data_IF_244944316799
#
_entry.id   IF_244944316799
#
_cell.length_a   1.000
_cell.length_b   1.000
_cell.length_c   1.000
_cell.angle_alpha   90.00
_cell.angle_beta   90.00
_cell.angle_gamma   90.00
#
_symmetry.space_group_name_H-M   'P 1'
#
loop_
_entity.id
_entity.type
_entity.pdbx_description
1 polymer ?
#
# COMPACT_ATOMS: atom_id res chain seq x y z
N UNK A 1 20.11 -23.37 -16.90
CA UNK A 1 18.40 -22.87 -16.73
C UNK A 1 18.81 -21.60 -15.71
N UNK A 2 19.08 -21.65 -14.34
CA UNK A 2 18.91 -19.94 -13.27
C UNK A 2 19.70 -18.85 -14.79
N UNK A 3 20.43 -19.65 -15.26
CA UNK A 3 21.36 -18.33 -16.06
C UNK A 3 20.68 -17.45 -16.93
N UNK A 4 19.86 -18.87 -18.13
CA UNK A 4 18.13 -18.20 -18.64
C UNK A 4 17.53 -17.19 -17.82
N UNK A 5 17.23 -17.71 -16.88
CA UNK A 5 16.44 -16.83 -16.46
C UNK A 5 16.54 -15.82 -15.45
N UNK A 6 17.69 -15.32 -14.94
CA UNK A 6 18.54 -14.45 -14.33
C UNK A 6 18.45 -12.96 -16.08
N UNK A 7 19.10 -13.91 -16.91
CA UNK A 7 19.10 -13.16 -18.60
C UNK A 7 17.52 -12.26 -18.42
N UNK A 8 16.48 -13.16 -18.56
CA UNK A 8 15.31 -12.48 -18.65
C UNK A 8 14.74 -11.60 -17.39
N UNK A 9 15.07 -11.72 -16.30
CA UNK A 9 14.68 -10.14 -15.54
C UNK A 9 15.91 -9.55 -15.61
N UNK A 10 16.91 -9.74 -15.87
CA UNK A 10 17.89 -8.33 -16.31
C UNK A 10 17.28 -7.85 -17.62
N UNK A 11 16.86 -7.97 -18.92
CA UNK A 11 16.17 -7.78 -19.43
C UNK A 11 14.97 -7.18 -19.61
N UNK A 12 13.90 -7.70 -18.65
CA UNK A 12 12.76 -6.70 -18.12
C UNK A 12 13.06 -5.64 -17.50
N UNK A 13 13.76 -5.53 -16.49
CA UNK A 13 14.40 -4.65 -15.89
C UNK A 13 14.92 -3.31 -16.61
N UNK A 14 15.78 -3.77 -17.56
CA UNK A 14 16.23 -2.61 -18.61
C UNK A 14 15.04 -2.09 -20.09
N UNK A 15 14.18 -2.42 -19.43
CA UNK A 15 13.21 -2.26 -20.67
C UNK A 15 11.42 -1.89 -19.85
N UNK A 16 11.31 -1.83 -18.81
CA UNK A 16 10.21 -1.62 -18.39
C UNK A 16 9.99 -0.68 -17.87
N UNK A 17 8.80 0.53 -18.16
CA UNK A 17 8.06 1.27 -17.62
C UNK A 17 7.34 1.52 -16.60
N UNK A 18 6.98 2.44 -15.78
CA UNK A 18 5.89 2.64 -14.52
C UNK A 18 4.85 1.65 -14.52
N UNK A 19 4.31 2.19 -16.21
CA UNK A 19 3.05 1.74 -16.30
C UNK A 19 2.63 -0.12 -16.19
N UNK A 20 4.15 -0.92 -16.22
CA UNK A 20 4.08 -2.20 -16.15
C UNK A 20 4.52 -2.95 -14.74
N UNK A 21 4.82 -1.94 -13.65
CA UNK A 21 4.69 -2.31 -12.68
C UNK A 21 3.69 -2.52 -11.12
N UNK A 22 2.80 -3.09 -11.91
CA UNK A 22 1.50 -2.89 -10.99
C UNK A 22 1.06 -1.82 -10.43
N UNK A 23 1.62 -0.44 -10.39
CA UNK A 23 1.01 0.73 -9.83
C UNK A 23 0.01 1.23 -10.51
N UNK A 24 -1.32 1.93 -9.68
CA UNK A 24 -2.43 2.52 -10.19
C UNK A 24 -2.21 3.67 -11.11
N UNK A 25 -2.80 4.13 -11.79
CA UNK A 25 -2.58 5.54 -12.53
C UNK A 25 -2.40 6.47 -11.75
N UNK A 26 -3.21 6.41 -10.48
CA UNK A 26 -3.00 7.79 -9.89
C UNK A 26 -1.93 7.37 -8.67
N UNK A 27 -0.96 6.27 -8.43
CA UNK A 27 0.20 6.32 -7.97
C UNK A 27 1.59 6.46 -8.80
N UNK A 28 1.25 6.46 -9.74
CA UNK A 28 2.58 7.00 -11.31
C UNK A 28 1.97 8.22 -11.29
N UNK A 29 0.96 8.77 -10.96
CA UNK A 29 1.01 10.32 -11.03
C UNK A 29 1.59 11.07 -10.05
N UNK A 30 1.62 10.61 -9.22
CA UNK A 30 2.12 11.04 -7.46
C UNK A 30 3.77 10.65 -7.67
N UNK A 31 4.03 10.19 -7.83
CA UNK A 31 5.61 9.24 -8.09
C UNK A 31 6.18 10.49 -8.86
N UNK A 32 5.82 10.55 -10.28
CA UNK A 32 6.41 11.70 -11.00
C UNK A 32 5.98 13.10 -10.39
N UNK A 33 4.97 13.60 -9.48
CA UNK A 33 4.53 14.76 -9.42
C UNK A 33 4.43 14.81 -7.95
N UNK A 34 5.56 14.40 -6.66
CA UNK A 34 5.19 14.52 -5.67
C UNK A 34 4.73 15.59 -5.05
N UNK A 35 3.38 15.76 -3.97
CA UNK A 35 3.70 16.69 -3.34
C UNK A 35 4.87 17.49 -2.49
N UNK A 36 5.09 18.59 -2.99
CA UNK A 36 6.36 19.36 -2.58
C UNK A 36 6.01 19.96 -1.20
N UNK A 37 4.60 20.40 -0.84
CA UNK A 37 3.81 21.03 0.24
C UNK A 37 4.45 20.63 1.57
N UNK A 38 4.57 21.17 2.29
CA UNK A 38 4.45 20.72 4.04
C UNK A 38 2.75 20.30 4.41
N UNK A 39 2.37 19.60 4.78
CA UNK A 39 1.74 19.18 5.92
C UNK A 39 0.98 20.21 6.92
N UNK A 40 0.13 21.21 6.36
CA UNK A 40 0.37 22.25 7.62
C UNK A 40 -1.26 21.80 8.38
N UNK A 41 -1.14 21.31 9.32
CA UNK A 41 -2.45 21.08 10.90
C UNK A 41 -2.62 22.46 11.51
N UNK A 42 -4.43 22.87 11.32
CA UNK A 42 -4.24 24.25 11.55
C UNK A 42 -5.65 23.60 12.54
N UNK A 43 -6.25 24.88 13.75
CA UNK A 43 -7.41 24.40 14.62
C UNK A 43 -8.51 24.15 13.49
N UNK A 44 -8.68 24.02 12.33
CA UNK A 44 -10.23 23.76 11.51
C UNK A 44 -10.37 22.58 11.94
N UNK A 45 -11.84 22.39 11.72
CA UNK A 45 -12.22 21.00 13.03
C UNK A 45 -12.16 19.80 11.47
N UNK A 46 -11.53 20.44 10.50
CA UNK A 46 -10.94 18.98 9.17
C UNK A 46 -9.94 18.24 9.31
N UNK A 47 -8.89 19.58 10.26
CA UNK A 47 -7.68 19.39 10.50
C UNK A 47 -7.67 18.34 11.78
N UNK A 48 -8.07 18.66 12.87
CA UNK A 48 -8.44 18.08 13.82
C UNK A 48 -9.10 16.30 13.75
N UNK A 49 -9.93 16.58 12.90
CA UNK A 49 -10.27 15.47 12.48
C UNK A 49 -9.41 14.25 12.35
N UNK A 50 -8.30 14.81 11.03
CA UNK A 50 -7.04 14.55 10.38
C UNK A 50 -6.24 13.67 11.50
N UNK A 51 -5.94 14.84 12.40
CA UNK A 51 -5.13 14.71 13.28
C UNK A 51 -4.99 13.33 14.20
N UNK A 52 -6.38 13.36 14.69
CA UNK A 52 -6.92 12.45 15.51
C UNK A 52 -6.92 11.12 14.82
N UNK A 53 -7.77 11.22 13.19
CA UNK A 53 -7.16 10.04 12.22
C UNK A 53 -5.95 9.59 12.50
N UNK A 54 -5.28 10.13 12.42
CA UNK A 54 -3.43 9.42 12.08
C UNK A 54 -2.68 9.31 13.56
N UNK A 55 -3.31 10.05 14.62
CA UNK A 55 -3.06 9.78 15.59
C UNK A 55 -3.23 8.04 16.64
N UNK A 56 -5.09 8.10 15.83
CA UNK A 56 -5.54 6.53 16.24
C UNK A 56 -4.87 5.62 15.77
N UNK A 57 -4.25 5.64 14.49
CA UNK A 57 -3.88 4.63 13.54
C UNK A 57 -2.38 4.12 14.13
N UNK A 58 -1.40 5.57 14.33
CA UNK A 58 0.08 5.65 14.94
C UNK A 58 0.06 4.69 16.08
N UNK A 59 -1.26 5.24 16.85
CA UNK A 59 -1.30 4.72 18.47
C UNK A 59 -1.69 3.45 18.34
N UNK A 60 -2.58 2.81 17.41
CA UNK A 60 -2.77 1.38 17.30
C UNK A 60 -2.28 1.03 15.92
N UNK A 61 -0.73 1.00 16.19
CA UNK A 61 -0.03 0.51 14.57
C UNK A 61 0.54 -1.09 14.49
N UNK A 62 -0.12 -1.48 15.91
CA UNK A 62 0.52 -2.76 16.43
C UNK A 62 -0.93 -4.25 16.55
N UNK A 63 -1.96 -2.83 16.76
CA UNK A 63 -3.30 -4.10 16.74
C UNK A 63 -3.96 -3.94 15.44
N UNK A 64 -5.18 -5.33 15.58
CA UNK A 64 -5.76 -5.34 14.46
C UNK A 64 -6.79 -4.40 13.68
N UNK A 65 -7.20 -4.39 12.57
CA UNK A 65 -7.77 -3.66 12.39
C UNK A 65 -9.46 -3.50 12.62
N UNK A 66 -9.99 -4.37 13.11
CA UNK A 66 -11.12 -4.34 14.44
C UNK A 66 -10.92 -3.40 15.56
N UNK A 67 -9.65 -3.62 16.51
CA UNK A 67 -9.47 -2.75 17.40
C UNK A 67 -9.38 -1.63 16.86
N UNK A 68 -8.62 -0.81 15.57
CA UNK A 68 -8.94 0.38 15.09
C UNK A 68 -10.36 0.89 15.09
N UNK A 69 -11.22 0.06 14.54
CA UNK A 69 -12.44 0.48 14.02
C UNK A 69 -13.39 0.60 15.64
N UNK A 70 -13.04 -0.66 16.32
CA UNK A 70 -13.67 0.05 17.85
C UNK A 70 -13.10 0.91 18.49
N UNK A 71 -12.09 1.40 18.46
CA UNK A 71 -11.25 2.95 19.00
C UNK A 71 -11.70 3.76 18.53
N UNK A 72 -12.34 4.09 17.13
CA UNK A 72 -13.10 4.31 16.10
C UNK A 72 -14.61 5.20 16.14
N UNK A 73 -15.37 3.83 16.68
CA UNK A 73 -16.53 3.74 17.22
C UNK A 73 -16.71 4.88 18.74
N UNK A 74 -15.70 4.16 19.60
CA UNK A 74 -15.86 5.09 20.67
C UNK A 74 -15.80 6.36 20.23
N UNK A 75 -14.46 7.07 19.34
CA UNK A 75 -14.20 8.57 19.11
C UNK A 75 -15.96 9.05 18.33
N UNK A 76 -16.26 8.10 17.39
CA UNK A 76 -17.82 8.52 16.61
C UNK A 76 -19.26 9.05 17.72
N UNK A 77 -19.05 8.11 18.97
CA UNK A 77 -19.55 8.07 20.18
C UNK A 77 -19.92 8.93 20.71
N UNK A 78 -19.09 10.12 20.96
CA UNK A 78 -18.78 11.26 21.51
C UNK A 78 -19.24 12.26 21.17
N UNK A 79 -18.42 12.22 19.56
CA UNK A 79 -18.42 13.07 18.88
C UNK A 79 -18.64 12.75 17.56
N UNK A 80 -20.34 12.65 17.25
CA UNK A 80 -21.02 12.18 16.05
C UNK A 80 -20.73 12.96 14.50
N UNK A 81 -20.07 14.20 14.90
CA UNK A 81 -20.14 14.92 14.03
C UNK A 81 -18.88 15.26 13.30
N UNK A 82 -17.54 14.54 13.72
CA UNK A 82 -16.33 14.23 13.90
C UNK A 82 -15.85 13.20 12.53
N UNK A 83 -15.37 13.47 11.67
CA UNK A 83 -15.34 12.36 10.45
C UNK A 83 -14.07 11.88 10.30
N UNK A 84 -14.32 11.26 11.64
CA UNK A 84 -12.84 10.18 11.80
C UNK A 84 -12.80 9.27 10.65
N UNK A 85 -11.02 8.82 10.08
CA UNK A 85 -11.31 8.10 9.10
C UNK A 85 -11.35 6.62 9.28
N UNK A 86 -12.11 5.85 8.39
CA UNK A 86 -11.50 4.32 8.71
C UNK A 86 -10.14 3.88 8.41
N UNK A 87 -10.03 2.81 8.76
CA UNK A 87 -8.44 1.75 8.66
C UNK A 87 -7.98 1.90 7.50
N UNK A 88 -8.61 2.07 6.42
CA UNK A 88 -8.39 2.12 4.95
C UNK A 88 -8.43 3.48 4.26
N UNK A 89 -8.98 4.44 4.72
CA UNK A 89 -8.90 6.09 4.26
C UNK A 89 -7.81 6.43 5.12
N UNK A 90 -7.45 6.07 6.22
CA UNK A 90 -6.08 6.73 6.94
C UNK A 90 -4.93 6.25 6.50
N UNK A 91 -4.82 4.91 5.95
CA UNK A 91 -3.73 4.10 5.33
C UNK A 91 -3.30 5.12 3.67
N UNK A 92 -4.93 4.72 3.20
CA UNK A 92 -4.60 5.82 1.85
C UNK A 92 -3.94 7.02 2.32
N UNK A 93 -4.34 7.89 2.51
CA UNK A 93 -4.03 9.63 3.26
C UNK A 93 -2.64 9.22 3.37
N UNK A 94 -2.31 8.36 4.71
CA UNK A 94 -0.96 8.12 4.55
C UNK A 94 -0.15 7.77 3.66
N UNK A 95 -0.44 6.93 2.54
CA UNK A 95 0.14 6.45 0.98
C UNK A 95 0.23 7.75 0.25
N UNK A 96 -0.84 8.49 0.20
CA UNK A 96 -1.13 9.50 -0.51
C UNK A 96 0.35 11.18 0.42
N UNK A 97 0.21 10.75 1.37
CA UNK A 97 1.01 11.88 1.93
C UNK A 97 2.38 11.61 2.16
N UNK A 98 2.93 10.24 2.05
CA UNK A 98 4.10 10.04 1.75
C UNK A 98 4.81 9.64 0.53
N UNK A 99 3.64 9.32 -0.61
CA UNK A 99 3.92 9.01 -2.21
C UNK A 99 4.52 7.51 -2.12
N UNK A 100 3.89 6.78 -0.76
CA UNK A 100 4.37 5.39 -0.68
C UNK A 100 3.30 3.96 -0.89
N UNK A 101 2.95 3.77 -2.55
CA UNK A 101 1.83 2.64 -2.28
C UNK A 101 2.94 1.16 -2.44
N UNK A 102 1.69 0.65 -1.93
CA UNK A 102 2.04 -1.09 -2.16
C UNK A 102 2.04 -1.73 -3.26
N UNK A 103 3.23 -2.28 -4.20
CA UNK A 103 2.54 -3.43 -5.50
C UNK A 103 2.63 -4.71 -4.75
N UNK A 104 1.48 -5.44 -4.85
CA UNK A 104 1.13 -6.88 -4.24
C UNK A 104 1.24 -7.78 -5.36
N UNK A 105 2.44 -8.90 -5.06
CA UNK A 105 2.09 -10.38 -6.17
C UNK A 105 2.21 -10.73 -5.05
N UNK A 106 1.58 -12.21 -6.13
CA UNK A 106 1.39 -13.62 -5.72
C UNK A 106 2.71 -13.81 -5.23
N UNK A 107 2.69 -14.62 -4.25
CA UNK A 107 4.12 -15.61 -3.88
C UNK A 107 3.31 -17.47 -3.63
N UNK A 108 4.65 -17.94 -4.43
CA UNK A 108 4.27 -19.31 -3.68
C UNK A 108 4.22 -19.55 -2.12
N UNK A 109 3.65 -20.30 -1.50
CA UNK A 109 3.47 -20.57 -0.10
C UNK A 109 5.07 -21.43 0.39
N UNK A 110 5.04 -22.49 -0.68
CA UNK A 110 5.91 -23.66 0.02
C UNK A 110 7.72 -22.99 -0.44
N UNK A 111 7.87 -21.56 -1.42
CA UNK A 111 8.99 -21.57 -2.16
C UNK A 111 9.41 -20.30 -1.91
N UNK A 112 8.55 -19.38 -1.61
CA UNK A 112 8.47 -18.41 -1.64
C UNK A 112 8.89 -17.49 -3.39
N UNK A 113 8.46 -18.26 -4.46
CA UNK A 113 9.04 -17.93 -5.96
C UNK A 113 7.40 -16.73 -5.93
N UNK A 114 8.32 -15.34 -6.30
CA UNK A 114 7.27 -14.52 -6.65
C UNK A 114 6.71 -14.72 -8.11
N UNK A 115 5.26 -14.72 -8.56
CA UNK A 115 5.11 -14.33 -9.65
C UNK A 115 4.71 -13.06 -10.20
N UNK A 116 6.36 -12.75 -10.62
CA UNK A 116 6.24 -11.29 -11.16
C UNK A 116 7.51 -11.25 -12.09
N UNK A 117 7.28 -10.50 -13.22
CA UNK A 117 8.75 -10.13 -14.04
C UNK A 117 7.76 -11.36 -15.20
N UNK A 118 9.77 -11.93 -15.52
CA UNK A 118 9.39 -13.19 -16.77
C UNK A 118 8.37 -14.35 -16.37
N UNK A 119 8.21 -14.45 -14.64
CA UNK A 119 6.99 -15.19 -13.92
C UNK A 119 5.59 -15.09 -13.62
N UNK A 120 5.02 -14.06 -14.34
CA UNK A 120 4.12 -13.09 -13.83
C UNK A 120 2.97 -14.23 -14.18
N UNK A 121 3.07 -14.76 -15.40
CA UNK A 121 1.77 -15.31 -16.12
C UNK A 121 1.64 -16.81 -15.62
N UNK A 122 2.90 -17.59 -14.89
CA UNK A 122 2.72 -18.55 -15.01
C UNK A 122 1.78 -19.38 -13.63
N UNK A 123 0.70 -20.18 -13.94
CA UNK A 123 0.18 -20.99 -12.67
C UNK A 123 0.76 -22.16 -11.80
N UNK A 124 1.69 -22.55 -11.90
CA UNK A 124 2.39 -23.44 -11.21
C UNK A 124 4.09 -23.03 -10.48
N UNK A 125 4.44 -23.35 -9.33
CA UNK A 125 5.50 -23.01 -9.15
C UNK A 125 6.60 -23.49 -9.63
N UNK A 126 7.58 -23.07 -10.31
CA UNK A 126 9.03 -23.71 -11.05
C UNK A 126 9.76 -24.44 -9.72
N UNK A 127 9.85 -24.05 -8.27
CA UNK A 127 10.38 -25.07 -7.20
C UNK A 127 9.56 -26.17 -6.80
N UNK A 128 8.42 -26.15 -6.77
CA UNK A 128 7.47 -26.61 -5.94
C UNK A 128 6.18 -26.98 -6.54
N UNK A 129 6.09 -27.04 -7.71
CA UNK A 129 4.90 -27.25 -8.47
C UNK A 129 3.26 -27.08 -8.37
N UNK A 130 3.47 -26.46 -7.06
CA UNK A 130 2.05 -25.96 -6.80
C UNK A 130 1.42 -24.94 -6.90
N UNK A 131 0.48 -25.41 -7.22
CA UNK A 131 -0.46 -24.40 -8.39
C UNK A 131 -0.31 -22.95 -7.53
N UNK A 132 -0.69 -21.63 -8.21
CA UNK A 132 -0.71 -20.31 -8.17
C UNK A 132 -1.93 -19.97 -7.26
#
# INVERSE_FOLDING_TARGET
>A
EDIRIAQQFINTLCSVSLDQTGLSEEAVVLLLQPEEDTLVITDSNEDCTLLLSLELFIGLARVSEAKYAASRAVSLRRYPSSNVGSYAQVKWHIATLMGINTIIHNMCANSCMAYTGPFGSLNNCLRCQTPR
#
